data_IF_848869580100
#
_entry.id   IF_848869580100
#
_cell.length_a   1.000
_cell.length_b   1.000
_cell.length_c   1.000
_cell.angle_alpha   90.00
_cell.angle_beta   90.00
_cell.angle_gamma   90.00
#
_symmetry.space_group_name_H-M   'P 1'
#
loop_
_entity.id
_entity.type
_entity.pdbx_description
1 polymer ?
#
# COMPACT_ATOMS: atom_id res chain seq x y z
N UNK A 1 -46.09 -56.27 -11.51
CA UNK A 1 -44.84 -55.57 -11.27
C UNK A 1 -44.04 -54.47 -12.36
N UNK A 2 -43.75 -53.53 -12.02
CA UNK A 2 -43.13 -52.46 -12.44
C UNK A 2 -43.16 -51.70 -11.89
N UNK A 3 -41.79 -51.52 -11.14
CA UNK A 3 -41.08 -50.41 -10.51
C UNK A 3 -40.29 -49.70 -11.45
N UNK A 4 -40.93 -48.33 -11.11
CA UNK A 4 -39.89 -47.39 -11.74
C UNK A 4 -39.32 -46.84 -10.77
N UNK A 5 -37.59 -46.96 -11.31
CA UNK A 5 -36.27 -46.57 -10.17
C UNK A 5 -36.57 -44.77 -10.84
N UNK A 6 -36.53 -44.36 -9.95
CA UNK A 6 -36.34 -42.45 -9.87
C UNK A 6 -34.73 -42.75 -9.40
N UNK A 7 -33.74 -42.23 -10.29
CA UNK A 7 -32.57 -41.87 -9.70
C UNK A 7 -32.73 -40.39 -9.56
N UNK A 8 -32.38 -39.69 -8.74
CA UNK A 8 -31.95 -38.34 -8.13
C UNK A 8 -30.19 -38.40 -8.38
N UNK A 9 -29.89 -38.02 -9.13
CA UNK A 9 -28.82 -37.13 -9.29
C UNK A 9 -28.77 -35.62 -8.52
N UNK A 10 -27.72 -35.77 -6.73
CA UNK A 10 -27.84 -35.06 -6.30
C UNK A 10 -26.18 -33.93 -6.63
N UNK A 11 -26.11 -33.56 -7.94
CA UNK A 11 -24.98 -32.63 -8.53
C UNK A 11 -24.58 -31.69 -7.15
N UNK A 12 -23.56 -32.12 -6.17
CA UNK A 12 -23.00 -30.59 -5.81
C UNK A 12 -22.40 -29.96 -6.48
N UNK A 13 -22.69 -28.84 -6.84
CA UNK A 13 -22.27 -27.49 -7.61
C UNK A 13 -21.22 -26.50 -6.73
N UNK A 14 -19.67 -27.36 -6.56
CA UNK A 14 -18.87 -26.30 -5.63
C UNK A 14 -18.22 -24.87 -6.94
N UNK A 15 -19.22 -24.19 -5.75
CA UNK A 15 -19.13 -22.60 -6.27
C UNK A 15 -17.39 -22.02 -5.75
N UNK A 16 -16.19 -22.50 -6.50
CA UNK A 16 -14.99 -21.96 -6.86
C UNK A 16 -15.73 -20.37 -6.45
N UNK A 17 -15.45 -19.57 -5.04
CA UNK A 17 -15.70 -18.03 -5.01
C UNK A 17 -14.27 -17.86 -5.07
N UNK A 18 -14.02 -17.10 -6.71
CA UNK A 18 -12.61 -16.40 -6.49
C UNK A 18 -12.38 -15.39 -5.56
N UNK A 19 -11.73 -15.11 -4.65
CA UNK A 19 -11.40 -14.31 -3.67
C UNK A 19 -11.19 -12.88 -4.56
N UNK A 20 -12.45 -12.62 -4.08
CA UNK A 20 -12.11 -10.87 -4.70
C UNK A 20 -11.40 -10.23 -3.69
N UNK A 21 -10.71 -9.11 -4.89
CA UNK A 21 -10.10 -8.18 -3.87
C UNK A 21 -10.19 -7.35 -2.81
N UNK A 22 -9.47 -7.17 -2.20
CA UNK A 22 -10.19 -6.08 -0.93
C UNK A 22 -10.13 -4.98 -1.24
N UNK A 23 -11.38 -3.90 -1.51
CA UNK A 23 -11.51 -2.72 -2.09
C UNK A 23 -11.13 -1.77 -0.47
N UNK A 24 -9.85 -1.16 -0.52
CA UNK A 24 -9.14 -0.24 0.43
C UNK A 24 -9.55 1.44 -0.22
N UNK A 25 -9.94 1.86 0.80
CA UNK A 25 -10.50 3.83 0.14
C UNK A 25 -9.71 4.55 0.83
N UNK A 26 -8.68 5.44 -0.16
CA UNK A 26 -8.04 6.46 0.26
C UNK A 26 -8.78 7.11 0.32
N UNK A 27 -8.61 8.17 1.34
CA UNK A 27 -9.40 9.29 1.41
C UNK A 27 -8.47 10.39 1.70
N UNK A 28 -8.17 11.19 0.62
CA UNK A 28 -7.05 12.14 0.38
C UNK A 28 -7.06 13.63 0.85
N UNK A 29 -6.22 14.06 1.60
CA UNK A 29 -6.21 15.68 1.79
C UNK A 29 -5.10 16.26 1.46
N UNK A 30 -4.45 17.07 0.47
CA UNK A 30 -3.66 17.82 0.06
C UNK A 30 -3.45 19.13 -0.04
N UNK A 31 -2.34 19.71 0.33
CA UNK A 31 -2.43 21.36 -0.15
C UNK A 31 -2.42 21.79 -1.19
N UNK A 32 -3.41 22.76 -1.35
CA UNK A 32 -3.60 23.15 -2.72
C UNK A 32 -2.59 23.52 -3.31
N UNK A 33 -1.15 23.59 -3.24
CA UNK A 33 -0.14 23.97 -4.01
C UNK A 33 0.69 22.96 -4.24
N UNK A 34 -0.18 21.32 -4.06
CA UNK A 34 0.48 20.19 -4.43
C UNK A 34 0.35 19.84 -5.87
N UNK A 35 1.73 19.86 -6.98
CA UNK A 35 1.39 20.13 -8.26
C UNK A 35 0.87 18.55 -8.57
N UNK A 36 0.13 18.02 -9.61
CA UNK A 36 -0.38 17.42 -10.01
C UNK A 36 0.19 16.07 -10.38
N UNK A 37 1.08 16.13 -10.89
CA UNK A 37 2.25 15.16 -11.24
C UNK A 37 2.72 14.29 -10.29
N UNK A 38 3.26 15.38 -8.99
CA UNK A 38 3.18 14.86 -7.53
C UNK A 38 2.28 13.30 -7.08
N UNK A 39 0.97 13.90 -7.31
CA UNK A 39 -0.11 12.96 -6.45
C UNK A 39 -0.03 11.99 -8.05
N UNK A 40 -0.30 12.02 -8.75
CA UNK A 40 -0.30 10.74 -9.92
C UNK A 40 0.93 10.03 -9.86
N UNK A 41 2.46 10.22 -9.23
CA UNK A 41 3.40 9.51 -9.34
C UNK A 41 2.91 8.70 -7.89
N UNK A 42 2.86 9.76 -6.60
CA UNK A 42 2.30 9.15 -5.24
C UNK A 42 1.55 7.87 -5.75
N UNK A 43 0.55 8.38 -5.99
CA UNK A 43 -0.64 7.15 -6.74
C UNK A 43 -0.23 5.71 -6.99
N UNK A 44 0.33 6.11 -8.36
CA UNK A 44 0.97 4.92 -8.90
C UNK A 44 2.33 4.15 -8.39
N UNK A 45 2.77 4.82 -7.85
CA UNK A 45 4.24 4.19 -6.94
C UNK A 45 3.21 3.13 -6.17
N UNK A 46 2.34 3.88 -4.85
CA UNK A 46 1.18 3.16 -3.87
C UNK A 46 0.96 1.85 -4.67
N UNK A 47 0.22 2.14 -5.58
CA UNK A 47 -0.35 1.07 -6.44
C UNK A 47 0.26 0.07 -6.94
N UNK A 48 1.51 0.47 -7.51
CA UNK A 48 2.75 -0.33 -8.16
C UNK A 48 3.14 -1.47 -7.12
N UNK A 49 3.41 -1.03 -5.67
CA UNK A 49 4.21 -1.83 -4.67
C UNK A 49 3.57 -2.65 -3.88
N UNK A 50 1.67 -2.14 -3.71
CA UNK A 50 0.98 -3.12 -3.43
C UNK A 50 -0.09 -4.13 -4.36
N UNK A 51 0.66 -3.96 -5.78
CA UNK A 51 -0.27 -4.80 -6.63
C UNK A 51 -0.54 -6.06 -6.30
N UNK A 52 0.18 -6.75 -5.73
CA UNK A 52 0.50 -8.28 -5.49
C UNK A 52 -0.19 -8.46 -3.91
N UNK A 53 -1.02 -7.56 -3.56
CA UNK A 53 -1.51 -7.56 -2.31
C UNK A 53 -2.91 -8.50 -1.85
N UNK A 54 -3.81 -8.28 -3.02
CA UNK A 54 -4.48 -8.67 -3.72
C UNK A 54 -5.98 -7.08 -2.79
N UNK A 55 -5.34 -6.46 -3.15
CA UNK A 55 -5.96 -5.43 -2.59
C UNK A 55 -6.40 -4.46 -4.00
N UNK A 56 -7.71 -3.38 -4.42
CA UNK A 56 -7.86 -1.97 -5.07
C UNK A 56 -7.94 -1.36 -3.82
N UNK A 57 -7.01 0.15 -4.73
CA UNK A 57 -7.01 1.02 -3.85
C UNK A 57 -7.98 1.77 -4.71
N UNK A 58 -8.74 2.61 -4.27
CA UNK A 58 -9.83 3.60 -4.43
C UNK A 58 -9.42 4.97 -4.11
N UNK A 59 -9.17 5.90 -4.49
CA UNK A 59 -8.72 6.80 -4.49
C UNK A 59 -10.32 8.01 -4.27
N UNK A 60 -10.36 8.93 -3.10
CA UNK A 60 -11.33 9.68 -2.83
C UNK A 60 -10.52 11.07 -2.34
N UNK A 61 -10.61 11.71 -2.96
CA UNK A 61 -9.77 13.74 -3.17
C UNK A 61 -10.86 14.04 -2.71
N UNK A 62 -11.08 15.01 -1.15
CA UNK A 62 -11.81 15.63 -0.78
C UNK A 62 -12.21 17.00 -1.19
N UNK A 63 -12.29 17.18 -2.28
CA UNK A 63 -12.56 17.93 -3.36
C UNK A 63 -13.28 17.68 -4.66
N UNK A 64 -14.06 16.16 -4.30
CA UNK A 64 -14.80 15.36 -5.21
C UNK A 64 -16.12 15.36 -4.94
N UNK A 65 -16.90 15.25 -5.48
CA UNK A 65 -18.49 14.34 -5.10
C UNK A 65 -18.11 13.50 -4.62
N UNK A 66 -18.22 12.74 -3.82
CA UNK A 66 -17.93 11.15 -3.08
C UNK A 66 -19.18 10.11 -3.80
N UNK A 67 -18.68 9.63 -5.18
CA UNK A 67 -19.60 8.59 -5.44
C UNK A 67 -19.96 8.06 -4.39
N UNK A 68 -21.00 6.86 -4.03
CA UNK A 68 -21.82 6.10 -3.27
C UNK A 68 -20.81 4.76 -3.29
N UNK A 69 -19.63 4.52 -3.11
CA UNK A 69 -18.84 3.80 -2.99
C UNK A 69 -18.62 3.22 -1.89
N UNK A 70 -18.51 1.77 -1.72
CA UNK A 70 -18.79 0.99 -0.45
C UNK A 70 -16.72 0.33 -0.20
N UNK A 71 -16.59 0.27 0.60
CA UNK A 71 -14.82 -0.02 0.89
C UNK A 71 -14.82 -1.08 2.42
N UNK A 72 -14.29 -2.06 2.10
CA UNK A 72 -13.55 -2.81 3.09
C UNK A 72 -12.76 -2.62 4.39
N UNK A 73 -11.81 -1.51 4.05
CA UNK A 73 -11.27 -0.39 4.84
C UNK A 73 -10.95 0.36 4.11
N UNK A 74 -10.66 1.53 5.06
CA UNK A 74 -10.69 2.86 5.00
C UNK A 74 -9.70 3.30 5.25
N UNK A 75 -8.51 4.11 4.82
CA UNK A 75 -7.89 5.07 5.16
C UNK A 75 -7.70 6.54 4.82
N UNK A 76 -7.12 7.47 5.71
CA UNK A 76 -7.43 8.91 5.26
C UNK A 76 -5.74 9.21 5.30
N UNK A 77 -5.30 9.68 4.50
CA UNK A 77 -4.13 10.46 4.07
C UNK A 77 -4.42 12.23 3.57
N UNK A 78 -3.29 12.18 4.78
CA UNK A 78 -3.17 13.84 4.91
C UNK A 78 -1.82 14.48 4.75
N UNK A 79 -1.75 15.07 3.75
CA UNK A 79 0.05 15.36 3.02
C UNK A 79 0.10 16.62 3.86
N UNK A 80 1.22 17.11 4.40
CA UNK A 80 1.62 18.49 5.29
C UNK A 80 3.08 18.90 5.13
N UNK A 81 3.24 20.13 5.14
CA UNK A 81 3.86 21.02 4.65
C UNK A 81 3.82 21.51 3.17
N UNK A 82 4.58 21.98 2.80
CA UNK A 82 4.03 23.08 1.37
C UNK A 82 3.58 21.65 -0.62
N UNK A 83 4.53 20.63 -0.24
CA UNK A 83 4.25 19.17 -0.95
C UNK A 83 4.56 19.90 -2.36
N UNK A 84 5.49 20.80 -2.68
CA UNK A 84 6.05 21.42 -4.10
C UNK A 84 7.84 20.72 -3.89
N UNK A 85 8.42 20.44 -4.91
CA UNK A 85 9.43 19.64 -4.98
C UNK A 85 10.06 20.94 -5.23
N UNK A 86 10.31 21.57 -4.49
CA UNK A 86 11.08 22.93 -3.94
C UNK A 86 12.09 22.91 -2.93
N UNK A 87 13.30 22.97 -2.89
CA UNK A 87 14.29 23.20 -1.87
C UNK A 87 13.16 23.98 -0.59
N UNK A 88 12.84 23.70 0.71
CA UNK A 88 12.65 24.42 2.03
C UNK A 88 13.78 25.77 2.03
N UNK A 89 13.19 26.63 2.34
CA UNK A 89 14.47 27.37 3.20
C UNK A 89 14.89 27.49 4.13
N UNK A 90 13.93 26.89 5.32
CA UNK A 90 14.15 26.78 6.59
C UNK A 90 13.26 25.35 6.78
N UNK A 91 13.31 24.11 7.14
CA UNK A 91 12.72 23.40 8.22
C UNK A 91 13.67 22.77 9.35
N UNK A 92 12.81 22.88 10.52
CA UNK A 92 12.97 22.48 11.40
C UNK A 92 12.95 20.76 11.23
N UNK A 93 14.33 20.33 12.13
CA UNK A 93 14.74 18.97 12.16
C UNK A 93 13.54 17.75 13.18
N UNK A 94 12.88 17.70 12.03
CA UNK A 94 12.15 16.53 11.68
C UNK A 94 12.72 15.26 11.34
N UNK A 95 12.53 14.12 12.18
CA UNK A 95 13.40 13.22 11.21
C UNK A 95 12.28 12.00 11.14
N UNK A 96 10.64 12.46 10.71
CA UNK A 96 9.77 11.40 10.93
C UNK A 96 9.27 12.18 9.74
N UNK A 97 9.09 10.86 8.63
CA UNK A 97 8.61 11.24 6.95
C UNK A 97 6.97 11.28 6.94
N UNK A 98 6.64 10.15 7.65
CA UNK A 98 5.51 9.80 7.89
C UNK A 98 4.77 9.19 9.53
N UNK A 99 3.48 9.16 9.71
CA UNK A 99 3.19 8.42 10.83
C UNK A 99 1.93 8.50 10.74
N UNK A 100 1.29 7.18 11.90
CA UNK A 100 0.14 6.79 12.13
C UNK A 100 -0.58 7.43 13.79
N UNK A 101 -1.43 7.71 13.42
CA UNK A 101 -1.95 7.68 15.42
C UNK A 101 -2.50 6.41 15.68
N UNK A 102 -2.10 5.96 17.13
CA UNK A 102 -2.78 5.21 17.91
C UNK A 102 -3.55 5.87 19.15
N UNK A 103 -4.26 4.99 19.52
CA UNK A 103 -5.50 5.33 20.50
C UNK A 103 -5.76 4.14 20.82
N UNK A 104 -5.68 3.73 22.51
CA UNK A 104 -5.97 2.89 23.05
C UNK A 104 -5.18 1.55 22.79
N UNK A 105 -3.74 1.42 22.47
CA UNK A 105 -3.06 0.22 21.70
C UNK A 105 -3.56 0.31 20.42
N UNK A 106 -4.39 1.08 19.59
CA UNK A 106 -4.60 0.35 18.54
C UNK A 106 -4.28 1.55 17.22
N UNK A 107 -3.85 0.99 16.33
CA UNK A 107 -3.13 1.55 15.54
C UNK A 107 -4.79 2.14 14.45
N UNK A 108 -4.72 3.40 14.49
CA UNK A 108 -6.11 3.80 13.80
C UNK A 108 -5.98 4.73 12.29
N UNK A 109 -6.64 4.35 11.35
CA UNK A 109 -6.23 4.63 10.15
C UNK A 109 -6.12 5.83 9.40
N UNK A 110 -5.80 6.37 10.22
CA UNK A 110 -5.24 8.14 9.84
C UNK A 110 -3.45 8.07 9.21
N UNK A 111 -2.91 8.06 8.50
CA UNK A 111 -1.86 8.57 7.61
C UNK A 111 -1.42 10.44 7.14
N UNK A 112 -0.80 10.56 8.21
CA UNK A 112 0.12 11.61 7.82
C UNK A 112 1.13 11.82 6.95
N UNK A 113 1.65 12.57 5.97
CA UNK A 113 3.00 12.08 5.58
C UNK A 113 3.74 13.94 5.53
N UNK A 114 4.85 14.05 5.54
CA UNK A 114 5.67 15.53 6.29
C UNK A 114 6.42 15.55 4.85
N UNK A 115 5.42 16.44 3.84
CA UNK A 115 6.46 16.65 2.54
C UNK A 115 7.67 17.10 2.92
N UNK A 116 8.13 17.97 3.37
CA UNK A 116 9.12 19.03 3.25
C UNK A 116 9.91 18.08 4.47
N UNK A 117 9.61 16.99 5.24
CA UNK A 117 11.01 16.21 5.32
C UNK A 117 11.18 15.13 4.79
N UNK A 118 10.03 14.58 3.86
CA UNK A 118 10.37 13.69 2.76
C UNK A 118 11.99 14.61 1.81
N UNK A 119 11.11 15.54 1.54
CA UNK A 119 12.52 16.60 0.52
C UNK A 119 13.94 16.30 0.97
N UNK A 120 13.64 16.79 2.45
CA UNK A 120 14.82 16.93 2.91
C UNK A 120 16.00 15.75 3.18
N UNK A 121 15.37 14.86 3.28
CA UNK A 121 16.09 13.20 3.10
C UNK A 121 16.47 13.29 2.02
N UNK A 122 15.37 13.39 0.64
CA UNK A 122 15.81 13.43 -0.74
C UNK A 122 17.21 13.91 -1.20
N UNK A 123 17.17 15.19 -0.65
CA UNK A 123 18.39 16.24 -0.88
C UNK A 123 19.62 16.03 -0.16
N UNK A 124 19.32 15.33 1.11
CA UNK A 124 20.32 15.10 1.91
C UNK A 124 22.04 14.51 0.96
N UNK A 125 23.08 14.98 1.28
CA UNK A 125 24.60 14.32 0.85
C UNK A 125 24.47 14.86 -0.62
N UNK A 126 23.95 15.76 -1.10
CA UNK A 126 24.41 16.65 -2.45
C UNK A 126 24.71 18.51 -2.13
N UNK A 127 25.60 18.63 -2.07
CA UNK A 127 25.26 20.12 -2.15
C UNK A 127 25.54 20.98 -3.52
N UNK A 128 25.07 20.28 -4.74
CA UNK A 128 25.94 20.35 -5.68
C UNK A 128 24.30 19.74 -6.90
N UNK A 129 23.41 19.04 -6.42
CA UNK A 129 22.12 18.78 -6.86
C UNK A 129 21.39 20.01 -7.52
N UNK A 130 20.83 20.06 -8.61
CA UNK A 130 20.30 20.77 -9.45
C UNK A 130 19.29 21.13 -8.49
N UNK A 131 19.08 22.83 -8.64
CA UNK A 131 17.68 23.32 -7.74
C UNK A 131 16.27 22.77 -8.10
N UNK A 132 16.01 21.66 -8.95
CA UNK A 132 14.88 20.89 -9.55
C UNK A 132 15.09 19.35 -9.36
N UNK A 133 14.25 18.64 -8.37
CA UNK A 133 13.76 17.41 -8.18
C UNK A 133 12.19 17.55 -9.33
N UNK A 134 12.39 16.55 -9.72
CA UNK A 134 11.63 16.26 -10.53
C UNK A 134 10.14 15.86 -9.84
N UNK A 135 9.12 16.20 -10.13
CA UNK A 135 7.49 15.97 -9.22
C UNK A 135 7.02 14.80 -9.20
N UNK A 136 7.37 14.00 -10.44
CA UNK A 136 7.41 12.45 -10.50
C UNK A 136 8.53 11.88 -9.29
N UNK A 137 9.99 11.74 -9.57
CA UNK A 137 10.48 11.41 -7.91
C UNK A 137 10.16 11.89 -6.88
N UNK A 138 9.68 12.93 -6.43
CA UNK A 138 9.03 13.50 -5.21
C UNK A 138 7.92 12.90 -5.05
N UNK A 139 7.05 12.37 -5.98
CA UNK A 139 5.71 11.95 -5.86
C UNK A 139 6.22 10.47 -5.33
N UNK A 140 6.82 9.59 -6.15
CA UNK A 140 7.42 8.39 -5.81
C UNK A 140 7.85 8.11 -4.24
N UNK A 141 8.54 9.16 -3.94
CA UNK A 141 9.03 9.10 -2.46
C UNK A 141 7.61 8.99 -1.12
N UNK A 142 7.15 9.98 -1.54
CA UNK A 142 5.73 10.30 -0.96
C UNK A 142 4.85 8.89 -0.48
N UNK A 143 4.69 7.94 -2.40
CA UNK A 143 4.30 6.76 -2.24
C UNK A 143 4.83 5.83 -1.55
N UNK A 144 6.34 5.94 -1.39
CA UNK A 144 7.04 4.58 -0.31
C UNK A 144 6.24 4.90 1.22
N UNK A 145 6.56 6.28 1.28
CA UNK A 145 6.37 6.78 2.51
C UNK A 145 4.57 6.31 3.19
N UNK A 146 3.99 6.45 2.25
CA UNK A 146 2.27 5.95 1.94
C UNK A 146 2.51 4.30 2.61
N UNK A 147 3.25 3.46 1.55
CA UNK A 147 3.04 2.26 2.11
C UNK A 147 3.26 1.59 2.96
N UNK A 148 4.97 2.20 3.64
CA UNK A 148 5.14 2.12 5.29
C UNK A 148 4.13 2.44 6.18
N UNK A 149 3.15 3.36 5.75
CA UNK A 149 2.05 4.13 7.04
C UNK A 149 0.89 3.06 6.67
N UNK A 150 0.63 2.94 5.42
CA UNK A 150 -0.41 2.02 5.26
C UNK A 150 -0.34 0.80 5.56
N UNK A 151 1.15 -0.17 5.83
CA UNK A 151 0.97 -1.33 6.10
C UNK A 151 0.76 -1.14 7.85
N UNK A 152 1.43 -0.34 8.90
CA UNK A 152 1.06 0.05 9.94
C UNK A 152 -0.36 0.26 10.31
N UNK A 153 -1.23 0.80 9.44
CA UNK A 153 -2.80 0.57 9.71
C UNK A 153 -3.47 -0.87 9.32
N UNK A 154 -2.84 -1.21 8.01
CA UNK A 154 -4.06 -2.13 7.70
C UNK A 154 -3.25 -3.68 8.62
N UNK A 155 -2.36 -3.72 9.03
CA UNK A 155 -1.89 -4.84 9.90
C UNK A 155 -2.28 -4.65 10.74
N UNK A 156 -2.71 -3.40 11.68
CA UNK A 156 -2.63 -2.86 13.24
C UNK A 156 -1.62 -3.53 13.49
N UNK A 157 -0.23 -2.87 13.47
CA UNK A 157 0.32 -3.29 13.89
C UNK A 157 1.70 -2.03 13.64
N UNK A 158 2.57 -1.90 14.72
CA UNK A 158 3.39 -1.18 14.81
C UNK A 158 5.36 -1.97 14.45
N UNK A 159 4.91 -3.11 13.74
CA UNK A 159 5.90 -3.58 13.73
C UNK A 159 6.78 -2.59 12.06
N UNK A 160 8.29 -3.38 12.28
CA UNK A 160 9.13 -2.83 10.95
C UNK A 160 9.60 -4.17 11.01
N UNK A 161 10.13 -4.31 9.47
CA UNK A 161 11.15 -5.24 8.52
C UNK A 161 12.66 -4.96 9.02
N UNK A 162 13.34 -5.31 8.44
CA UNK A 162 14.68 -5.57 8.36
C UNK A 162 14.79 -4.07 7.23
N UNK A 163 14.27 -4.79 6.01
CA UNK A 163 14.19 -4.41 4.44
C UNK A 163 13.58 -3.92 3.70
N UNK A 164 13.49 -3.46 2.92
CA UNK A 164 11.96 -3.07 2.11
C UNK A 164 11.44 -1.93 2.26
N UNK A 165 10.17 -1.64 2.16
CA UNK A 165 9.42 -0.62 2.17
C UNK A 165 8.54 -0.56 3.88
N UNK A 166 8.79 -1.22 4.58
CA UNK A 166 8.67 -1.60 5.54
C UNK A 166 9.86 -1.71 6.83
N UNK A 167 10.89 -1.32 6.89
CA UNK A 167 11.92 -0.70 7.40
C UNK A 167 11.90 0.66 8.46
N UNK A 168 12.19 0.66 9.50
CA UNK A 168 12.01 2.14 10.35
C UNK A 168 12.46 3.52 9.93
N UNK A 169 13.42 3.16 8.84
CA UNK A 169 13.93 4.37 8.13
C UNK A 169 14.61 4.33 6.74
N UNK A 170 14.52 5.30 5.95
CA UNK A 170 14.66 5.58 4.69
C UNK A 170 15.52 6.80 4.59
N UNK A 171 16.54 6.42 3.54
CA UNK A 171 17.85 7.10 3.06
C UNK A 171 17.62 7.97 1.70
N UNK A 172 18.40 8.67 1.36
CA UNK A 172 18.18 9.32 0.39
C UNK A 172 17.78 8.15 -1.05
N UNK A 173 18.42 7.03 -0.85
CA UNK A 173 18.42 6.33 -2.40
C UNK A 173 17.26 5.41 -1.99
N UNK A 174 16.59 5.35 -0.82
CA UNK A 174 15.42 4.39 -0.70
C UNK A 174 14.31 5.51 -1.35
N UNK A 175 14.73 7.00 -1.12
CA UNK A 175 13.30 7.76 -1.69
C UNK A 175 13.59 8.23 -2.86
N UNK A 176 15.14 7.93 -3.68
CA UNK A 176 15.02 8.31 -4.80
C UNK A 176 15.49 7.54 -6.24
N UNK A 177 15.75 6.48 -5.78
CA UNK A 177 16.22 5.07 -6.76
C UNK A 177 15.02 4.36 -6.95
N UNK A 178 14.98 3.30 -8.32
CA UNK A 178 13.98 2.41 -7.78
C UNK A 178 14.28 1.28 -7.14
N UNK A 179 13.60 -0.02 -6.57
CA UNK A 179 14.06 -1.01 -6.38
C UNK A 179 13.48 -1.34 -4.84
N UNK A 180 13.10 -0.34 -4.42
CA UNK A 180 12.43 -0.77 -3.07
C UNK A 180 11.33 -1.05 -2.89
N UNK A 181 10.95 -2.57 -2.89
CA UNK A 181 10.04 -3.51 -3.02
C UNK A 181 9.35 -3.76 -1.16
N UNK A 182 8.40 -4.13 -1.12
CA UNK A 182 7.32 -5.06 -0.13
C UNK A 182 8.42 -6.54 -0.03
N UNK A 183 9.17 -6.43 1.31
CA UNK A 183 9.42 -8.27 1.39
C UNK A 183 8.56 -9.21 1.44
N UNK A 184 8.58 -10.48 0.62
CA UNK A 184 7.44 -11.07 0.96
C UNK A 184 6.66 -11.78 2.37
N UNK A 185 7.39 -11.57 3.55
CA UNK A 185 7.12 -11.46 4.78
C UNK A 185 5.99 -10.24 5.14
N UNK A 186 6.38 -9.05 4.15
CA UNK A 186 5.38 -7.99 4.51
C UNK A 186 4.08 -8.16 4.06
N UNK A 187 4.51 -8.61 2.62
CA UNK A 187 3.24 -9.17 1.75
C UNK A 187 2.25 -9.87 2.21
N UNK A 188 2.85 -11.24 3.15
CA UNK A 188 2.08 -12.44 3.69
C UNK A 188 1.35 -11.33 4.75
N UNK A 189 1.83 -10.82 5.60
CA UNK A 189 1.28 -10.50 6.85
C UNK A 189 0.12 -9.62 6.48
N UNK A 190 0.43 -8.94 5.18
CA UNK A 190 -0.81 -7.87 4.71
C UNK A 190 -1.88 -8.63 4.34
N UNK A 191 -1.55 -9.47 3.60
CA UNK A 191 -3.08 -10.72 2.79
C UNK A 191 -3.53 -11.23 3.71
N UNK A 192 -2.50 -11.52 5.07
CA UNK A 192 -3.74 -12.01 6.51
C UNK A 192 -4.44 -11.27 7.07
N UNK A 193 -4.27 -9.96 6.95
CA UNK A 193 -5.00 -9.02 7.69
C UNK A 193 -6.03 -8.64 7.13
N UNK A 194 -5.99 -9.03 6.10
CA UNK A 194 -7.30 -8.65 4.44
C UNK A 194 -8.11 -9.49 4.46
N UNK A 195 -7.67 -10.76 4.99
CA UNK A 195 -8.62 -12.03 4.74
C UNK A 195 -8.41 -12.93 3.32
N UNK A 196 -7.38 -12.34 2.61
CA UNK A 196 -7.08 -12.96 1.74
C UNK A 196 -6.13 -14.35 1.46
N UNK A 197 -7.30 -15.12 1.40
CA UNK A 197 -6.28 -16.77 1.64
C UNK A 197 -5.58 -17.37 0.69
N UNK A 198 -4.87 -17.51 0.34
CA UNK A 198 -3.44 -17.66 -0.51
C UNK A 198 -3.84 -19.37 -0.93
N UNK A 199 -5.10 -18.99 -1.61
CA UNK A 199 -5.84 -20.28 -2.54
C UNK A 199 -4.26 -21.07 -3.86
N UNK A 200 -3.34 -20.14 -3.58
CA UNK A 200 -2.65 -20.78 -5.39
C UNK A 200 -1.24 -21.41 -4.80
N UNK A 201 -0.94 -21.79 -3.81
CA UNK A 201 0.23 -22.26 -2.98
C UNK A 201 0.01 -23.82 -3.13
N UNK A 202 -1.05 -24.77 -3.08
CA UNK A 202 -0.98 -25.53 -2.71
C UNK A 202 -1.39 -26.67 -4.31
N UNK A 203 -1.56 -26.07 -5.50
CA UNK A 203 -2.20 -27.21 -6.51
C UNK A 203 -0.33 -27.62 -7.37
N UNK A 204 0.58 -27.39 -6.28
CA UNK A 204 1.83 -27.62 -7.33
C UNK A 204 2.71 -28.61 -7.12
N UNK A 205 2.39 -29.48 -5.95
CA UNK A 205 2.98 -30.55 -5.74
C UNK A 205 2.55 -32.07 -4.92
N UNK A 206 1.00 -32.05 -5.27
CA UNK A 206 0.58 -33.83 -5.31
C UNK A 206 0.24 -34.16 -7.00
N UNK A 207 1.19 -34.51 -7.32
CA UNK A 207 1.06 -35.37 -8.48
C UNK A 207 2.49 -36.60 -8.01
N UNK A 208 2.15 -37.25 -6.81
CA UNK A 208 2.84 -38.89 -6.66
C UNK A 208 2.34 -39.76 -7.64
N UNK A 209 2.96 -40.09 -8.98
CA UNK A 209 2.72 -41.21 -9.38
C UNK A 209 3.19 -42.26 -8.99
N UNK A 210 3.26 -43.38 -8.43
CA UNK A 210 3.83 -44.54 -8.36
C UNK A 210 2.81 -45.20 -9.08
N UNK A 211 3.54 -46.10 -9.84
CA UNK A 211 3.27 -48.17 -10.17
C UNK A 211 4.65 -48.27 -10.84
N UNK A 212 5.13 -49.30 -10.28
CA UNK A 212 5.54 -50.53 -10.82
C UNK A 212 5.81 -50.82 -12.21
N UNK A 213 7.19 -51.35 -12.89
CA UNK A 213 7.87 -52.45 -12.63
C UNK A 213 9.18 -52.29 -13.76
#
# INVERSE_FOLDING_TARGET
MSFYRMLCFAGAVLTAHAAQASRVGILVNVPPTTPAAVIEALQAETEEALKNSGMELLWTFSQGEAARETYDRVVSLRLIGRCVPVRPEIVRRSHVLGFTHISDGTVLPFVEINCDTVLRVMESGSPWVTPYLPPTVFGRALGRVLVHEMLHVLTVSSAHDREGLTKPAFNRTDLTLGGLHLADAALQRLRQSLGVSDLQAENGSHQRAHAEE
#
